data_IF_073731293434
#
_entry.id   IF_073731293434
#
_cell.length_a   1.000
_cell.length_b   1.000
_cell.length_c   1.000
_cell.angle_alpha   90.00
_cell.angle_beta   90.00
_cell.angle_gamma   90.00
#
_symmetry.space_group_name_H-M   'P 1'
#
loop_
_entity.id
_entity.type
_entity.pdbx_description
1 polymer ?
#
# COMPACT_ATOMS: atom_id res chain seq x y z
N UNK A 1 -8.50 23.04 -10.05
CA UNK A 1 -8.89 21.57 -9.78
C UNK A 1 -8.37 20.90 -7.91
N UNK A 2 -9.13 20.55 -7.42
CA UNK A 2 -9.20 20.48 -6.25
C UNK A 2 -8.81 18.98 -5.99
N UNK A 3 -7.58 18.55 -5.53
CA UNK A 3 -7.66 16.69 -5.30
C UNK A 3 -8.27 16.22 -3.80
N UNK A 4 -8.04 15.06 -4.50
CA UNK A 4 -8.94 14.45 -3.16
C UNK A 4 -8.16 14.28 -2.27
N UNK A 5 -7.20 14.82 -1.97
CA UNK A 5 -6.29 15.43 -0.85
C UNK A 5 -6.74 16.49 -0.28
N UNK A 6 -7.57 17.24 -0.83
CA UNK A 6 -8.26 18.63 -0.13
C UNK A 6 -9.56 18.64 0.35
N UNK A 7 -10.45 17.59 -0.15
CA UNK A 7 -11.18 16.93 0.80
C UNK A 7 -11.05 16.73 2.08
N UNK A 8 -10.02 16.36 2.54
CA UNK A 8 -9.77 15.85 3.88
C UNK A 8 -9.60 17.23 5.13
N UNK A 9 -10.32 18.45 4.59
CA UNK A 9 -10.44 19.10 5.47
C UNK A 9 -10.73 18.68 7.40
N UNK A 10 -9.98 17.86 7.78
CA UNK A 10 -10.05 17.16 8.97
C UNK A 10 -9.25 15.93 9.18
N UNK A 11 -7.87 15.79 9.88
CA UNK A 11 -6.84 14.35 9.94
C UNK A 11 -7.73 13.82 10.45
N UNK A 12 -8.64 12.40 9.68
CA UNK A 12 -9.60 11.50 10.02
C UNK A 12 -8.72 10.58 11.43
N UNK A 13 -9.39 10.98 12.84
CA UNK A 13 -7.87 10.11 13.98
C UNK A 13 -8.46 8.55 13.87
N UNK A 14 -7.01 8.04 13.69
CA UNK A 14 -7.09 6.61 13.49
C UNK A 14 -8.22 5.72 14.10
N UNK A 15 -8.89 4.48 13.98
CA UNK A 15 -9.80 4.13 14.58
C UNK A 15 -9.02 2.81 14.54
N UNK A 16 -8.31 2.05 15.83
CA UNK A 16 -7.49 0.85 15.82
C UNK A 16 -8.11 -0.55 15.80
N UNK A 17 -9.35 -0.13 16.92
CA UNK A 17 -9.99 -1.19 16.72
C UNK A 17 -10.94 -1.29 15.22
N UNK A 18 -11.36 -0.79 14.71
CA UNK A 18 -12.15 -0.60 13.59
C UNK A 18 -11.21 -1.34 12.27
N UNK A 19 -10.29 -0.85 12.71
CA UNK A 19 -8.90 -1.29 11.47
C UNK A 19 -8.70 -2.72 11.97
N UNK A 20 -8.11 -3.15 12.85
CA UNK A 20 -8.58 -4.33 13.45
C UNK A 20 -9.57 -5.71 13.15
N UNK A 21 -10.54 -4.65 12.84
CA UNK A 21 -11.66 -5.51 12.87
C UNK A 21 -11.91 -6.23 11.45
N UNK A 22 -11.62 -4.70 10.77
CA UNK A 22 -11.61 -5.26 9.05
C UNK A 22 -10.47 -6.14 8.66
N UNK A 23 -9.07 -5.72 8.67
CA UNK A 23 -8.18 -6.23 9.11
C UNK A 23 -8.17 -7.98 9.36
N UNK A 24 -8.98 -8.46 10.63
CA UNK A 24 -9.16 -9.86 11.02
C UNK A 24 -10.15 -10.41 9.72
N UNK A 25 -11.17 -9.69 9.72
CA UNK A 25 -12.21 -10.26 9.09
C UNK A 25 -12.13 -10.46 7.48
N UNK A 26 -11.52 -9.81 6.85
CA UNK A 26 -11.26 -9.27 5.34
C UNK A 26 -10.15 -9.45 4.64
N UNK A 27 -8.91 -9.63 5.36
CA UNK A 27 -7.82 -9.18 5.00
C UNK A 27 -6.97 -10.36 5.72
N UNK A 28 -6.44 -10.26 6.99
CA UNK A 28 -5.81 -11.54 7.39
C UNK A 28 -5.88 -12.69 7.32
N UNK A 29 -7.47 -12.88 6.98
CA UNK A 29 -8.33 -14.34 6.82
C UNK A 29 -8.16 -14.92 5.40
N UNK A 30 -7.41 -14.21 4.83
CA UNK A 30 -7.61 -14.53 3.62
C UNK A 30 -6.73 -14.08 2.30
N UNK A 31 -5.15 -15.19 2.35
CA UNK A 31 -3.91 -15.69 2.43
C UNK A 31 -3.86 -14.79 0.77
N UNK A 32 -5.37 -14.82 -0.60
CA UNK A 32 -4.63 -14.40 -1.75
C UNK A 32 -5.10 -12.94 -1.78
N UNK A 33 -5.35 -11.99 -0.70
CA UNK A 33 -6.25 -10.63 -0.57
C UNK A 33 -4.72 -9.69 -1.79
N UNK A 34 -3.68 -9.74 -1.00
CA UNK A 34 -3.00 -8.75 -1.19
C UNK A 34 -2.65 -9.35 -2.97
N UNK A 35 -2.39 -10.92 -3.26
CA UNK A 35 -2.24 -10.98 -4.61
C UNK A 35 -3.45 -10.77 -5.75
N UNK A 36 -5.09 -10.46 -4.93
CA UNK A 36 -5.79 -9.73 -6.01
C UNK A 36 -5.64 -8.38 -6.10
N UNK A 37 -5.40 -7.37 -5.24
CA UNK A 37 -4.81 -6.45 -5.51
C UNK A 37 -4.03 -6.19 -6.04
N UNK A 38 -2.65 -6.57 -6.27
CA UNK A 38 -2.04 -6.68 -6.89
C UNK A 38 -2.29 -6.83 -8.90
N UNK A 39 -3.20 -8.00 -8.85
CA UNK A 39 -4.05 -8.22 -10.01
C UNK A 39 -4.65 -7.28 -10.40
N UNK A 40 -5.60 -6.27 -9.76
CA UNK A 40 -6.64 -4.98 -10.20
C UNK A 40 -5.04 -3.83 -10.08
N UNK A 41 -3.76 -3.30 -9.85
CA UNK A 41 -2.91 -2.31 -9.94
C UNK A 41 -2.61 -2.60 -11.42
N UNK A 42 -2.14 -4.10 -11.65
CA UNK A 42 -1.86 -4.51 -13.23
C UNK A 42 -2.39 -4.66 -14.23
N UNK A 43 -4.21 -4.74 -13.70
CA UNK A 43 -4.98 -4.10 -14.48
C UNK A 43 -5.23 -2.47 -15.06
N UNK A 44 -4.96 -1.73 -14.08
CA UNK A 44 -5.63 -0.14 -13.67
C UNK A 44 -4.19 0.50 -14.74
N UNK A 45 -3.21 0.29 -14.20
CA UNK A 45 -1.88 1.06 -14.88
C UNK A 45 -0.94 -0.14 -15.70
N UNK A 46 -0.95 0.48 -16.88
CA UNK A 46 -0.18 -0.27 -17.83
C UNK A 46 1.30 -0.21 -17.66
N UNK A 47 2.23 0.62 -17.35
CA UNK A 47 3.69 0.88 -16.30
C UNK A 47 3.46 -0.17 -15.11
N UNK A 48 2.66 0.04 -13.96
CA UNK A 48 2.68 -1.17 -13.32
C UNK A 48 2.31 -2.38 -13.74
N UNK A 49 1.89 -2.82 -14.80
CA UNK A 49 1.91 -4.28 -15.27
C UNK A 49 3.11 -4.53 -16.10
N UNK A 50 3.70 -3.43 -16.43
CA UNK A 50 5.36 -3.47 -16.78
C UNK A 50 6.47 -3.64 -15.67
N UNK A 51 6.49 -3.03 -14.86
CA UNK A 51 7.11 -3.26 -13.60
C UNK A 51 6.82 -4.64 -12.93
N UNK A 52 5.65 -5.14 -12.57
CA UNK A 52 4.95 -5.93 -11.66
C UNK A 52 5.38 -7.25 -12.34
N UNK A 53 5.32 -7.14 -13.68
CA UNK A 53 5.54 -8.21 -15.00
C UNK A 53 6.96 -8.37 -15.16
N UNK A 54 8.10 -8.73 -14.71
CA UNK A 54 9.25 -8.97 -15.48
C UNK A 54 9.68 -9.96 -16.08
N UNK A 55 8.97 -9.79 -17.57
CA UNK A 55 9.15 -10.28 -18.90
C UNK A 55 10.71 -10.95 -18.82
N UNK A 56 11.64 -10.23 -18.38
CA UNK A 56 13.15 -10.96 -18.69
C UNK A 56 13.29 -11.64 -17.34
N UNK A 57 12.83 -11.80 -16.70
CA UNK A 57 13.05 -12.93 -15.50
C UNK A 57 12.62 -13.84 -15.31
N UNK A 58 11.15 -13.93 -15.81
CA UNK A 58 9.91 -15.08 -15.47
C UNK A 58 10.10 -16.11 -16.86
N UNK A 59 10.30 -17.14 -17.28
CA UNK A 59 10.29 -17.78 -18.27
C UNK A 59 8.82 -17.93 -19.15
N UNK A 60 7.89 -18.46 -17.75
CA UNK A 60 6.81 -18.91 -17.46
C UNK A 60 5.62 -18.14 -16.99
N UNK A 61 4.20 -18.52 -17.12
CA UNK A 61 3.23 -17.84 -16.59
C UNK A 61 3.37 -18.12 -14.86
N UNK A 62 3.42 -19.47 -14.61
CA UNK A 62 3.70 -20.15 -13.71
C UNK A 62 4.51 -19.31 -12.81
N UNK A 63 5.99 -18.68 -13.13
CA UNK A 63 7.16 -18.11 -12.56
C UNK A 63 6.64 -16.80 -12.20
N UNK A 64 6.02 -15.93 -13.35
CA UNK A 64 5.27 -14.54 -12.87
C UNK A 64 4.45 -14.65 -12.09
N UNK A 65 3.59 -15.77 -11.56
CA UNK A 65 2.83 -16.12 -10.75
C UNK A 65 3.24 -15.89 -9.44
N UNK A 66 3.94 -16.62 -9.61
CA UNK A 66 4.82 -17.00 -7.99
C UNK A 66 5.38 -15.76 -7.39
N UNK A 67 6.07 -14.97 -8.64
CA UNK A 67 6.95 -13.89 -8.17
C UNK A 67 5.84 -12.87 -7.66
N UNK A 68 4.66 -12.41 -8.14
CA UNK A 68 3.54 -11.94 -8.00
C UNK A 68 2.78 -12.31 -6.15
N UNK A 69 2.64 -13.81 -6.25
CA UNK A 69 2.60 -14.02 -4.67
C UNK A 69 3.98 -13.68 -3.86
N UNK A 70 5.11 -14.04 -3.98
CA UNK A 70 6.02 -13.34 -2.94
C UNK A 70 5.86 -11.90 -2.70
N UNK A 71 5.65 -11.20 -3.47
CA UNK A 71 5.07 -9.64 -3.27
C UNK A 71 4.06 -9.65 -2.69
N UNK A 72 3.21 -10.13 -2.65
CA UNK A 72 1.78 -10.13 -2.10
C UNK A 72 2.02 -10.32 -0.64
N UNK A 73 2.97 -11.37 -0.42
CA UNK A 73 3.15 -11.85 1.33
C UNK A 73 4.03 -11.05 1.48
N UNK A 74 4.79 -9.92 0.64
CA UNK A 74 5.37 -9.06 1.46
C UNK A 74 4.74 -7.90 2.12
N UNK A 75 3.76 -7.47 0.78
CA UNK A 75 2.97 -6.38 1.37
C UNK A 75 2.01 -6.94 2.74
N UNK A 76 1.55 -7.98 2.48
CA UNK A 76 0.72 -8.59 3.85
C UNK A 76 1.70 -8.73 5.04
N UNK A 77 2.62 -8.89 5.14
CA UNK A 77 3.60 -8.97 5.98
C UNK A 77 4.03 -7.12 6.43
N UNK A 78 4.14 -6.17 5.59
CA UNK A 78 3.77 -5.12 6.06
C UNK A 78 3.01 -4.63 6.63
N UNK A 79 1.60 -4.93 6.23
CA UNK A 79 0.23 -4.05 6.70
C UNK A 79 0.21 -5.27 7.78
N UNK A 80 0.77 -6.27 8.42
CA UNK A 80 0.13 -7.26 9.56
C UNK A 80 1.69 -6.30 10.64
N UNK A 81 3.01 -5.84 10.21
CA UNK A 81 2.94 -5.36 10.87
C UNK A 81 2.73 -3.96 11.52
N UNK A 82 1.91 -3.29 10.90
CA UNK A 82 1.52 -2.05 10.97
C UNK A 82 0.01 -2.21 11.97
N UNK A 83 -0.52 -3.31 11.72
CA UNK A 83 -1.38 -3.96 13.01
C UNK A 83 -1.46 -4.01 14.31
N UNK A 84 -0.43 -4.66 14.10
CA UNK A 84 0.59 -4.89 15.85
C UNK A 84 0.05 -3.75 16.63
N UNK A 85 -0.10 -3.82 18.39
CA UNK A 85 -0.71 -2.96 19.02
C UNK A 85 0.32 -1.64 18.97
N UNK A 86 1.44 -2.08 19.08
CA UNK A 86 2.71 -1.62 19.99
C UNK A 86 2.97 -0.65 18.62
N UNK A 87 2.55 -0.90 17.08
CA UNK A 87 2.83 -0.03 16.10
C UNK A 87 1.17 1.06 15.84
N UNK A 88 0.07 -0.01 15.72
CA UNK A 88 -1.15 1.30 15.20
C UNK A 88 -1.86 1.86 16.23
N UNK A 89 -1.67 1.62 17.91
CA UNK A 89 -2.03 2.67 18.94
C UNK A 89 -0.71 3.45 19.03
N UNK A 90 0.29 3.60 18.02
CA UNK A 90 1.37 4.70 18.66
C UNK A 90 1.83 5.35 17.21
N UNK A 91 1.12 6.28 17.00
CA UNK A 91 1.31 7.28 15.71
C UNK A 91 2.48 7.52 15.51
N UNK A 92 3.86 7.31 16.05
CA UNK A 92 5.13 7.49 15.58
C UNK A 92 5.56 6.25 15.15
N UNK A 93 5.68 5.42 15.78
CA UNK A 93 6.12 4.19 15.37
C UNK A 93 5.65 3.65 13.54
N UNK A 94 4.06 3.99 13.79
CA UNK A 94 3.71 3.95 12.65
C UNK A 94 4.01 4.48 11.27
N UNK A 95 3.88 6.25 11.85
CA UNK A 95 4.80 6.64 10.69
C UNK A 95 6.18 6.61 10.35
N UNK A 96 7.23 6.21 10.89
CA UNK A 96 8.71 5.92 10.85
C UNK A 96 8.76 4.25 10.42
N UNK A 97 7.90 3.20 10.09
CA UNK A 97 7.81 2.38 9.46
C UNK A 97 7.17 2.58 7.83
N UNK A 98 6.10 3.69 7.60
CA UNK A 98 6.18 3.57 6.43
C UNK A 98 7.05 4.72 5.73
N UNK A 99 6.99 5.47 6.52
CA UNK A 99 8.60 6.00 6.10
C UNK A 99 9.72 5.47 5.63
N UNK A 100 10.02 4.09 6.25
CA UNK A 100 11.22 3.80 5.80
C UNK A 100 11.23 3.26 4.94
N UNK A 101 9.67 2.21 4.82
CA UNK A 101 9.20 1.98 3.20
C UNK A 101 9.66 2.86 2.23
N UNK A 102 9.35 3.73 2.37
CA UNK A 102 9.58 5.10 1.27
C UNK A 102 11.19 5.48 1.07
N UNK A 103 11.24 5.24 2.52
CA UNK A 103 12.97 5.23 1.56
C UNK A 103 13.71 4.26 1.16
N UNK A 104 13.32 2.85 1.30
CA UNK A 104 13.58 1.69 0.48
C UNK A 104 12.76 1.84 -1.05
N UNK A 105 12.12 2.03 -1.44
CA UNK A 105 11.71 2.31 -2.66
C UNK A 105 12.13 3.49 -3.22
N UNK A 106 12.90 4.31 -2.88
CA UNK A 106 13.90 5.43 -3.40
C UNK A 106 15.38 4.70 -3.79
N UNK A 107 15.67 3.79 -3.08
CA UNK A 107 17.00 2.81 -2.94
C UNK A 107 17.04 2.19 -4.25
N UNK A 108 15.66 1.42 -4.39
CA UNK A 108 15.72 0.09 -5.26
C UNK A 108 14.85 0.29 -6.85
N UNK A 109 14.67 1.91 -7.13
CA UNK A 109 13.87 2.12 -7.97
C UNK A 109 14.68 2.95 -9.04
N UNK A 110 14.95 1.82 -10.13
CA UNK A 110 15.84 2.61 -11.40
C UNK A 110 15.69 3.44 -11.80
N UNK A 111 13.86 3.41 -12.42
CA UNK A 111 13.52 4.24 -13.10
C UNK A 111 12.65 5.31 -12.02
N UNK A 112 12.52 6.64 -12.31
CA UNK A 112 11.65 7.36 -11.63
C UNK A 112 10.42 6.91 -11.05
N UNK A 113 10.12 6.36 -9.89
CA UNK A 113 8.60 5.50 -9.48
C UNK A 113 8.03 6.77 -9.65
N UNK A 114 6.87 6.19 -10.49
CA UNK A 114 5.78 7.36 -10.53
C UNK A 114 5.49 7.22 -8.74
N UNK A 115 4.69 8.43 -7.96
CA UNK A 115 4.04 8.70 -7.16
C UNK A 115 2.63 8.21 -7.13
N UNK A 116 1.97 8.08 -8.21
CA UNK A 116 0.20 7.80 -8.94
C UNK A 116 0.15 6.27 -8.74
N UNK A 117 1.13 5.65 -8.67
CA UNK A 117 1.41 4.13 -8.57
C UNK A 117 1.06 3.89 -7.01
N UNK A 118 1.22 4.59 -6.48
CA UNK A 118 1.06 4.39 -4.49
C UNK A 118 -0.71 4.23 -4.46
N UNK A 119 -1.39 5.84 -5.04
CA UNK A 119 -2.91 5.98 -5.67
C UNK A 119 -3.13 4.70 -6.17
N UNK A 120 -2.41 4.55 -7.53
CA UNK A 120 -3.51 2.73 -7.85
C UNK A 120 -3.57 2.08 -7.11
N UNK A 121 -2.29 1.74 -6.45
CA UNK A 121 -2.48 0.45 -4.77
C UNK A 121 -3.72 0.89 -4.20
N UNK A 122 -3.86 2.31 -3.54
CA UNK A 122 -4.49 2.53 -2.42
C UNK A 122 -6.04 2.37 -3.18
N UNK A 123 -6.28 2.81 -4.52
CA UNK A 123 -7.59 2.71 -5.04
C UNK A 123 -7.75 0.72 -5.17
N UNK A 124 -7.15 -0.11 -5.47
CA UNK A 124 -7.33 -1.52 -5.97
C UNK A 124 -7.59 -2.02 -4.47
N UNK A 125 -7.17 -1.81 -3.34
CA UNK A 125 -6.96 -2.10 -2.18
C UNK A 125 -8.73 -1.59 -1.72
N UNK A 126 -8.95 -0.42 -1.78
CA UNK A 126 -9.95 -0.51 -1.10
C UNK A 126 -11.15 -0.62 -2.01
N UNK A 127 -10.69 -1.49 -3.34
CA UNK A 127 -11.84 -1.80 -4.25
C UNK A 127 -12.08 -3.78 -3.98
N UNK A 128 -10.74 -3.95 -3.94
CA UNK A 128 -10.71 -5.37 -3.44
C UNK A 128 -11.58 -5.63 -2.13
N UNK A 129 -11.16 -4.58 -1.22
CA UNK A 129 -12.00 -4.50 0.00
C UNK A 129 -13.53 -4.52 0.44
N UNK A 130 -13.93 -3.52 -0.83
CA UNK A 130 -15.47 -3.18 -0.98
C UNK A 130 -16.22 -4.74 -1.46
N UNK A 131 -15.50 -5.10 -3.08
CA UNK A 131 -15.77 -5.68 -3.43
C UNK A 131 -15.81 -7.52 -3.04
N UNK A 132 -15.47 -7.87 -1.57
CA UNK A 132 -16.15 -8.80 -0.65
C UNK A 132 -16.93 -8.75 -0.16
N UNK A 133 -17.96 -7.43 -0.38
CA UNK A 133 -19.01 -7.56 0.05
C UNK A 133 -19.16 -7.35 2.10
N UNK A 134 -19.96 -6.66 2.86
CA UNK A 134 -20.14 -6.78 4.13
C UNK A 134 -19.02 -5.82 4.85
N UNK A 135 -18.37 -4.91 4.34
CA UNK A 135 -17.77 -4.04 5.09
C UNK A 135 -18.57 -2.70 4.51
N UNK A 136 -19.02 -2.42 5.87
CA UNK A 136 -19.51 -0.58 5.77
C UNK A 136 -18.62 0.54 5.82
N UNK A 137 -19.73 1.24 4.98
CA UNK A 137 -18.79 2.78 4.37
C UNK A 137 -17.96 3.06 5.48
N UNK A 138 -18.38 2.83 6.87
CA UNK A 138 -17.11 3.72 8.15
C UNK A 138 -16.25 3.07 8.20
N UNK A 139 -16.05 1.97 7.67
CA UNK A 139 -14.53 0.51 7.96
C UNK A 139 -13.81 1.09 6.53
N UNK A 140 -14.43 1.16 5.67
CA UNK A 140 -13.83 1.45 4.05
C UNK A 140 -13.23 3.20 4.61
N UNK A 141 -14.11 4.21 4.89
CA UNK A 141 -13.16 5.42 5.37
C UNK A 141 -12.21 5.34 6.26
N UNK A 142 -12.24 4.29 7.64
CA UNK A 142 -11.42 4.21 8.19
C UNK A 142 -10.01 4.03 7.63
N UNK A 143 -10.63 2.20 7.17
CA UNK A 143 -9.39 2.15 6.31
C UNK A 143 -8.52 3.45 5.02
N UNK A 144 -9.50 4.00 4.55
CA UNK A 144 -8.93 5.08 3.46
C UNK A 144 -8.26 6.14 4.08
N UNK A 145 -8.29 6.56 5.43
CA UNK A 145 -7.75 7.00 6.48
C UNK A 145 -6.48 6.90 6.94
N UNK A 146 -6.24 5.32 6.83
CA UNK A 146 -5.30 4.43 7.22
C UNK A 146 -4.37 5.02 6.15
N UNK A 147 -4.08 4.14 4.56
CA UNK A 147 -3.82 4.41 3.61
C UNK A 147 -3.60 5.64 3.05
N UNK A 148 -3.92 6.80 3.95
CA UNK A 148 -3.68 8.46 3.56
C UNK A 148 -2.25 8.16 4.43
N UNK A 149 -2.61 7.93 4.88
CA UNK A 149 -1.01 8.43 6.62
C UNK A 149 0.11 7.48 5.90
N UNK A 150 -0.18 5.87 5.54
CA UNK A 150 0.84 5.46 4.91
C UNK A 150 1.77 6.02 3.64
N UNK A 151 0.33 6.41 2.71
CA UNK A 151 1.04 7.29 1.41
C UNK A 151 1.81 8.64 1.76
N UNK A 152 1.27 9.30 2.89
CA UNK A 152 1.85 10.79 3.09
C UNK A 152 3.42 10.26 3.87
N UNK A 153 3.81 9.40 4.31
CA UNK A 153 4.81 9.09 5.71
C UNK A 153 5.73 8.26 4.49
N UNK A 154 5.37 7.05 3.62
CA UNK A 154 5.76 6.65 2.45
C UNK A 154 6.51 7.80 1.16
N UNK A 155 5.66 8.66 0.59
CA UNK A 155 6.01 9.83 0.31
C UNK A 155 7.35 10.87 0.93
N UNK A 156 7.04 11.11 2.01
CA UNK A 156 8.04 11.81 2.79
C UNK A 156 9.69 10.80 2.78
N UNK A 157 9.58 9.94 3.38
CA UNK A 157 10.75 9.33 3.27
C UNK A 157 11.16 9.24 1.60
N UNK A 158 10.71 9.00 0.64
CA UNK A 158 11.14 8.82 -0.88
C UNK A 158 12.12 10.19 -1.25
N UNK A 159 11.03 11.29 -0.83
CA UNK A 159 11.50 12.56 -1.39
C UNK A 159 12.71 12.59 -0.38
N UNK A 160 12.92 12.57 0.66
CA UNK A 160 13.88 12.64 1.69
C UNK A 160 15.42 12.13 1.11
N UNK A 161 15.27 10.75 0.87
CA UNK A 161 16.29 9.76 0.05
C UNK A 161 16.64 10.26 -0.70
N UNK A 162 15.37 10.44 -1.81
CA UNK A 162 16.26 11.24 -3.18
C UNK A 162 16.69 12.17 -3.40
N UNK A 163 16.36 13.81 -2.03
CA UNK A 163 17.09 14.34 -1.93
C UNK A 163 18.48 14.59 -1.61
N UNK A 164 18.91 13.30 -0.50
CA UNK A 164 19.74 13.05 0.03
C UNK A 164 20.76 12.27 -1.12
N UNK A 165 20.38 11.35 -2.29
CA UNK A 165 21.56 11.18 -3.51
C UNK A 165 21.52 12.24 -4.47
N UNK A 166 21.17 13.17 -4.28
CA UNK A 166 21.62 14.30 -5.37
C UNK A 166 22.79 15.19 -4.95
N UNK A 167 22.74 14.77 -3.31
CA UNK A 167 24.32 16.06 -2.94
C UNK A 167 25.59 15.25 -2.54
N UNK A 168 25.21 13.74 -3.19
CA UNK A 168 26.63 13.00 -3.24
C UNK A 168 27.10 13.26 -5.25
#
# INVERSE_FOLDING_TARGET
>A
MGGLLDRLRGRPRLQPARLKAVWNIHIKSHDEYFFKVLLKVMSRDEGMNEILSPKDHANSEGEREFVLKLLAERIAGFFYSLMQDEVLNNPHELKKQCYALGRQHSAYSKEPFKLTYWDTFTLALLEELESRGGTPREELRAWQALLHIINENMLAGYLDARSSMRKD
#
